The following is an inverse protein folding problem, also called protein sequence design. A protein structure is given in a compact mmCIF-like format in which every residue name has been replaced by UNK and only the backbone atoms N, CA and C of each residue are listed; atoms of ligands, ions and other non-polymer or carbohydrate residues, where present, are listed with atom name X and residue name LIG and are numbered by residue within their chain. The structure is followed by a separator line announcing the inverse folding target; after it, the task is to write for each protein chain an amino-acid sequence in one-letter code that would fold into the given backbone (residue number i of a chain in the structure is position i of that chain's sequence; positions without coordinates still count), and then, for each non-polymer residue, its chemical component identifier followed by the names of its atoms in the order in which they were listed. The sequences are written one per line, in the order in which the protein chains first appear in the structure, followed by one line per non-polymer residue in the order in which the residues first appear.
data_IF_214580276626
#
_entry.id   IF_214580276626
#
_cell.length_a   1.000
_cell.length_b   1.000
_cell.length_c   1.000
_cell.angle_alpha   90.00
_cell.angle_beta   90.00
_cell.angle_gamma   90.00
#
_symmetry.space_group_name_H-M   'P 1'
#
loop_
_entity.id
_entity.type
_entity.pdbx_description
1 polymer ?
#
# COMPACT_ATOMS: atom_id res chain seq x y z
N UNK A 1 15.65 22.57 3.54
CA UNK A 1 14.25 22.73 3.58
C UNK A 1 13.55 21.54 4.39
N UNK A 2 13.21 22.30 5.38
CA UNK A 2 12.39 21.03 6.96
C UNK A 2 11.27 20.56 5.87
N UNK A 3 11.21 18.72 6.06
CA UNK A 3 9.98 18.43 5.08
C UNK A 3 8.66 18.94 6.46
N UNK A 4 7.44 18.65 5.62
CA UNK A 4 6.49 18.84 6.75
C UNK A 4 6.58 17.32 7.29
N UNK A 5 6.29 17.23 8.44
CA UNK A 5 5.43 16.34 9.22
C UNK A 5 4.44 15.35 8.75
N UNK A 6 4.51 14.06 8.45
CA UNK A 6 3.77 13.17 7.79
C UNK A 6 2.49 13.27 8.39
N UNK A 7 1.40 12.90 7.32
CA UNK A 7 0.03 13.43 7.33
C UNK A 7 -0.10 11.70 9.32
N UNK A 8 0.62 10.71 8.56
CA UNK A 8 0.34 9.95 9.69
C UNK A 8 1.74 8.80 9.34
N UNK A 9 2.40 8.09 10.43
CA UNK A 9 2.85 7.26 10.17
C UNK A 9 3.04 6.20 10.71
N UNK A 10 3.43 4.24 11.46
CA UNK A 10 3.07 3.62 11.90
C UNK A 10 4.30 2.74 11.45
N UNK A 11 5.63 2.44 12.64
CA UNK A 11 6.37 1.66 12.56
C UNK A 11 6.20 0.20 13.40
N UNK A 12 4.62 -0.39 13.05
CA UNK A 12 4.27 -1.64 13.90
C UNK A 12 4.57 -1.22 15.30
N UNK A 13 5.44 -0.91 16.50
CA UNK A 13 5.22 -1.03 17.37
C UNK A 13 4.30 -2.00 18.58
N UNK A 14 2.97 -1.89 17.90
CA UNK A 14 1.62 -2.62 17.88
C UNK A 14 0.66 -2.40 16.90
N UNK A 15 -0.51 -2.94 16.95
CA UNK A 15 -1.37 -3.21 15.83
C UNK A 15 -2.77 -2.24 16.27
N UNK A 16 -2.50 -1.63 17.25
CA UNK A 16 -3.36 -0.76 18.16
C UNK A 16 -4.07 0.07 17.30
N UNK A 17 -3.34 0.61 16.30
CA UNK A 17 -3.72 1.56 14.76
C UNK A 17 -4.64 1.11 14.18
N UNK A 18 -4.58 0.10 13.98
CA UNK A 18 -5.24 -0.96 12.69
C UNK A 18 -6.43 -1.62 13.19
N UNK A 19 -7.18 -1.25 12.31
CA UNK A 19 -8.35 -2.88 12.31
C UNK A 19 -7.84 -4.08 11.11
N UNK A 20 -8.07 -5.36 12.04
CA UNK A 20 -7.31 -6.80 11.35
C UNK A 20 -8.46 -7.50 11.02
N UNK A 21 -8.13 -8.02 9.82
CA UNK A 21 -9.03 -9.14 9.27
C UNK A 21 -8.68 -10.15 8.59
N UNK A 22 -8.33 -11.05 9.81
CA UNK A 22 -8.33 -12.01 9.17
C UNK A 22 -6.25 -12.63 9.16
N UNK A 23 -5.33 -13.19 9.68
CA UNK A 23 -3.93 -13.53 9.47
C UNK A 23 -3.49 -12.38 9.59
N UNK A 24 -3.81 -11.04 10.36
CA UNK A 24 -2.78 -10.32 10.90
C UNK A 24 -2.48 -10.67 11.83
N UNK A 25 -0.88 -10.28 12.05
CA UNK A 25 -0.28 -10.20 13.43
C UNK A 25 0.98 -9.73 13.37
N UNK A 26 1.03 -9.35 14.67
CA UNK A 26 2.69 -8.42 14.97
C UNK A 26 4.02 -9.97 14.59
N UNK A 27 4.69 -9.26 14.05
CA UNK A 27 5.98 -10.53 13.93
C UNK A 27 7.74 -9.49 14.46
N UNK A 28 7.58 -10.44 15.71
CA UNK A 28 8.88 -9.54 16.83
C UNK A 28 9.96 -9.89 16.14
N UNK A 29 10.05 -10.86 15.30
CA UNK A 29 11.53 -11.16 14.69
C UNK A 29 12.03 -10.41 13.17
N UNK A 30 11.41 -9.64 12.89
CA UNK A 30 11.82 -9.00 11.30
C UNK A 30 11.26 -7.75 11.59
N UNK A 31 11.36 -6.74 11.17
CA UNK A 31 11.61 -5.58 10.39
C UNK A 31 12.17 -4.54 9.82
N UNK A 32 12.03 -3.47 9.37
CA UNK A 32 12.51 -2.56 8.50
C UNK A 32 12.61 -0.89 9.09
N UNK A 33 13.61 -0.50 9.78
CA UNK A 33 15.07 -1.33 10.03
C UNK A 33 15.11 -2.32 10.72
N UNK A 34 14.44 -2.21 12.09
CA UNK A 34 14.49 -3.36 12.73
C UNK A 34 12.98 -4.12 13.47
N UNK A 35 12.82 -4.96 13.66
CA UNK A 35 11.71 -5.59 14.45
C UNK A 35 10.37 -4.91 15.58
N UNK A 36 9.64 -4.88 15.38
CA UNK A 36 8.59 -5.32 14.89
C UNK A 36 8.30 -5.27 13.60
N UNK A 37 7.31 -5.97 13.02
CA UNK A 37 6.38 -5.93 11.42
C UNK A 37 5.40 -6.62 11.49
N UNK A 38 4.27 -5.59 10.58
CA UNK A 38 2.74 -6.28 10.73
C UNK A 38 3.01 -7.81 9.68
N UNK A 39 2.94 -8.72 10.00
CA UNK A 39 2.92 -9.70 9.12
C UNK A 39 1.31 -10.16 8.81
N UNK A 40 1.24 -10.65 7.59
CA UNK A 40 0.02 -10.80 7.22
C UNK A 40 0.34 -12.23 6.51
N UNK A 41 -0.10 -13.15 6.69
CA UNK A 41 -0.20 -14.51 6.30
C UNK A 41 -1.51 -15.23 5.96
N UNK A 42 -2.29 -15.56 5.01
CA UNK A 42 -3.28 -16.45 5.03
C UNK A 42 -3.12 -17.21 3.71
N UNK A 43 -3.93 -18.44 3.32
CA UNK A 43 -4.71 -19.24 2.54
C UNK A 43 -5.58 -19.07 1.90
N UNK A 44 -6.26 -18.99 1.23
CA UNK A 44 -7.64 -18.94 0.42
C UNK A 44 -8.65 -18.47 1.52
N UNK A 45 -8.30 -17.43 1.55
CA UNK A 45 -9.18 -16.58 2.29
C UNK A 45 -8.62 -14.95 2.62
N UNK A 46 -9.54 -13.60 3.34
CA UNK A 46 -9.16 -12.34 2.64
C UNK A 46 -8.32 -12.01 3.94
N UNK A 47 -7.54 -11.23 3.57
CA UNK A 47 -6.73 -10.58 5.21
C UNK A 47 -5.74 -9.07 4.96
N UNK A 48 -6.14 -8.54 5.62
CA UNK A 48 -5.44 -7.21 5.82
C UNK A 48 -6.03 -6.68 7.07
N UNK A 49 -5.09 -5.37 7.06
CA UNK A 49 -5.22 -4.23 7.95
C UNK A 49 -5.32 -2.78 7.77
N UNK A 50 -6.24 -1.90 8.00
CA UNK A 50 -6.25 -0.95 7.81
C UNK A 50 -6.66 0.70 8.67
N UNK A 51 -6.28 1.55 8.38
CA UNK A 51 -6.50 2.79 9.49
C UNK A 51 -7.31 3.96 8.91
N UNK A 52 -7.96 4.85 9.65
CA UNK A 52 -8.50 6.15 9.25
C UNK A 52 -7.65 6.82 8.86
N UNK A 53 -7.68 8.40 8.13
CA UNK A 53 -6.95 9.68 8.41
C UNK A 53 -7.63 10.20 9.31
N UNK A 54 -7.15 10.83 10.00
CA UNK A 54 -8.32 12.07 10.77
C UNK A 54 -8.37 13.28 9.63
N UNK A 55 -8.52 13.10 9.09
CA UNK A 55 -8.80 13.77 7.78
C UNK A 55 -8.98 13.86 6.27
N UNK A 56 -9.51 13.60 5.76
CA UNK A 56 -9.62 13.28 4.16
C UNK A 56 -8.78 13.94 3.42
N UNK A 57 -7.38 13.72 2.55
CA UNK A 57 -7.04 14.13 1.43
C UNK A 57 -7.27 14.00 -0.04
N UNK A 58 -7.21 15.31 -0.70
CA UNK A 58 -7.11 14.52 -1.86
C UNK A 58 -5.69 14.55 -2.99
N UNK A 59 -4.59 15.11 -2.77
CA UNK A 59 -3.23 14.50 -2.71
C UNK A 59 -2.53 13.86 -1.64
N UNK A 60 -2.14 12.45 -2.71
CA UNK A 60 -1.85 11.38 -1.42
C UNK A 60 -0.49 10.98 -1.53
N UNK A 61 0.59 10.53 -1.05
CA UNK A 61 1.51 9.69 -1.25
C UNK A 61 1.43 8.60 -0.12
N UNK A 62 1.34 7.56 -0.32
CA UNK A 62 1.39 6.36 0.58
C UNK A 62 2.84 5.22 0.08
N UNK A 63 3.52 5.25 1.46
CA UNK A 63 4.54 4.37 1.20
C UNK A 63 4.55 3.68 2.43
N UNK A 64 5.01 2.47 1.95
CA UNK A 64 5.21 1.24 2.86
C UNK A 64 6.58 0.38 2.91
N UNK A 65 7.44 0.09 3.64
CA UNK A 65 8.30 -0.98 3.24
C UNK A 65 7.87 -2.11 3.37
N UNK A 66 8.02 -3.19 2.38
CA UNK A 66 7.40 -5.02 2.13
C UNK A 66 8.42 -5.93 2.32
N UNK A 67 8.22 -7.00 3.09
CA UNK A 67 9.14 -8.17 2.26
C UNK A 67 7.85 -9.17 2.09
N UNK A 68 7.82 -9.64 0.80
CA UNK A 68 6.65 -11.11 0.63
C UNK A 68 8.03 -12.20 1.09
N UNK A 69 7.34 -12.89 1.72
CA UNK A 69 8.15 -14.45 1.71
C UNK A 69 7.78 -15.20 1.27
N UNK A 70 6.16 -15.54 0.48
CA UNK A 70 5.64 -16.00 -0.16
C UNK A 70 4.86 -15.40 -0.63
N UNK A 71 4.29 -15.96 -2.11
CA UNK A 71 2.99 -15.24 -2.73
C UNK A 71 2.98 -16.56 -3.90
N UNK A 72 1.78 -17.19 -3.80
CA UNK A 72 1.32 -18.24 -5.26
C UNK A 72 0.08 -18.29 -5.98
N UNK A 73 -0.28 -16.46 -5.78
CA UNK A 73 -1.16 -15.48 -6.58
C UNK A 73 -0.72 -14.19 -6.58
N UNK A 74 -1.53 -13.26 -7.43
CA UNK A 74 -1.23 -12.02 -7.33
C UNK A 74 -1.98 -11.50 -6.43
N UNK A 75 -1.98 -10.14 -5.42
CA UNK A 75 -2.29 -9.53 -4.43
C UNK A 75 -2.06 -8.06 -3.96
N UNK A 76 -2.89 -7.59 -3.44
CA UNK A 76 -2.62 -6.23 -3.10
C UNK A 76 -1.78 -6.11 -1.88
N UNK A 77 -0.66 -5.13 -2.46
CA UNK A 77 0.41 -4.92 -1.62
C UNK A 77 -0.59 -3.98 -0.83
N UNK A 78 -1.14 -3.09 -0.91
CA UNK A 78 -1.96 -1.58 -0.31
C UNK A 78 -2.83 -1.25 -0.80
N UNK A 79 -3.93 -0.60 -0.65
CA UNK A 79 -5.13 0.57 -1.55
C UNK A 79 -5.15 1.61 -0.20
N UNK A 80 -5.55 2.46 -0.98
CA UNK A 80 -6.28 4.40 -0.51
C UNK A 80 -7.69 3.79 -1.08
N UNK A 81 -8.52 4.29 -0.13
CA UNK A 81 -10.06 3.87 -0.01
C UNK A 81 -10.27 5.35 0.40
N UNK A 82 -11.74 5.92 0.43
CA UNK A 82 -12.41 7.04 0.99
C UNK A 82 -12.27 6.05 2.21
N UNK A 83 -12.75 7.55 3.32
CA UNK A 83 -13.28 6.75 4.81
C UNK A 83 -14.86 6.00 5.00
N UNK A 84 -15.30 6.11 3.92
CA UNK A 84 -16.86 5.08 4.50
C UNK A 84 -16.42 3.69 3.14
N UNK A 85 -14.58 3.70 3.06
CA UNK A 85 -14.04 2.17 2.21
C UNK A 85 -14.66 2.42 0.95
N UNK A 86 -15.39 3.28 0.69
CA UNK A 86 -15.36 3.57 -1.19
C UNK A 86 -14.16 2.92 -2.05
N UNK A 87 -13.74 1.97 -3.40
CA UNK A 87 -12.86 2.15 -3.95
C UNK A 87 -11.90 3.59 -4.32
N UNK A 88 -10.97 3.54 -4.02
CA UNK A 88 -10.12 4.97 -5.46
C UNK A 88 -9.20 4.02 -5.90
N UNK A 89 -8.25 3.41 -5.14
CA UNK A 89 -6.89 2.98 -5.85
C UNK A 89 -6.18 2.20 -5.28
N UNK A 90 -5.40 1.23 -5.97
CA UNK A 90 -4.63 -0.02 -4.76
C UNK A 90 -3.59 0.00 -5.76
N UNK A 91 -2.08 -0.58 -5.33
CA UNK A 91 -0.94 -1.72 -5.68
C UNK A 91 -0.87 -2.67 -5.62
N UNK A 92 -0.59 -3.45 -6.50
CA UNK A 92 -0.68 -5.07 -6.66
C UNK A 92 0.24 -5.65 -6.68
N UNK A 93 0.77 -6.81 -6.42
CA UNK A 93 1.96 -7.23 -6.88
C UNK A 93 1.40 -8.52 -7.83
N UNK A 94 1.70 -8.82 -8.85
CA UNK A 94 1.27 -10.37 -10.41
C UNK A 94 1.49 -11.68 -8.89
N UNK A 95 1.24 -12.32 -9.71
CA UNK A 95 1.92 -13.93 -9.39
C UNK A 95 3.56 -14.34 -9.86
N UNK A 96 3.76 -13.44 -10.76
CA UNK A 96 5.03 -13.68 -11.04
C UNK A 96 5.92 -12.52 -10.23
N UNK A 97 5.80 -11.51 -9.79
CA UNK A 97 5.85 -10.96 -9.02
C UNK A 97 6.47 -9.14 -9.48
N UNK A 98 6.22 -9.02 -10.97
CA UNK A 98 5.54 -7.64 -10.95
C UNK A 98 4.79 -6.37 -10.15
N UNK A 99 5.02 -5.68 -10.27
CA UNK A 99 4.24 -4.39 -9.85
C UNK A 99 3.33 -3.69 -10.07
N UNK A 100 1.67 -3.11 -10.25
CA UNK A 100 1.26 -2.95 -11.21
C UNK A 100 0.26 -1.94 -9.82
N UNK A 101 -1.00 -0.64 -10.64
CA UNK A 101 -1.67 -0.21 -9.72
C UNK A 101 -2.86 -0.71 -10.46
N UNK A 102 -3.96 -0.70 -9.90
CA UNK A 102 -5.71 -0.48 -10.78
C UNK A 102 -6.15 0.32 -9.67
N UNK A 103 -7.11 1.14 -10.98
CA UNK A 103 -8.29 2.00 -10.14
C UNK A 103 -9.26 1.08 -9.44
N UNK A 104 -9.71 0.98 -8.73
CA UNK A 104 -10.69 0.34 -8.24
C UNK A 104 -12.09 0.99 -8.53
N UNK A 105 -12.11 2.16 -8.85
CA UNK A 105 -13.45 2.88 -9.24
C UNK A 105 -13.82 2.54 -10.26
N UNK A 106 -12.99 2.26 -11.84
CA UNK A 106 -13.23 2.16 -12.74
C UNK A 106 -12.59 0.57 -13.27
N UNK A 107 -11.98 0.01 -12.58
CA UNK A 107 -11.66 -1.20 -12.61
C UNK A 107 -10.00 -1.40 -13.69
N UNK A 108 -9.35 -0.52 -14.30
CA UNK A 108 -8.48 -0.50 -15.04
C UNK A 108 -7.27 -0.72 -14.30
N UNK A 109 -6.22 -0.94 -15.23
CA UNK A 109 -4.94 -1.54 -14.29
C UNK A 109 -3.80 -0.82 -15.15
N UNK A 110 -2.54 -0.75 -14.68
CA UNK A 110 -1.56 -1.09 -15.54
C UNK A 110 -0.10 -2.06 -14.94
N UNK A 111 0.85 -2.60 -15.29
CA UNK A 111 1.38 -3.39 -14.79
C UNK A 111 3.22 -3.36 -15.24
N UNK A 112 3.62 -2.31 -14.53
CA UNK A 112 5.22 -2.42 -14.72
C UNK A 112 6.48 -3.58 -15.24
N UNK A 113 6.97 -3.77 -15.60
CA UNK A 113 8.48 -4.87 -15.88
C UNK A 113 9.07 -5.14 -14.68
N UNK A 114 8.96 -4.24 -13.43
CA UNK A 114 9.76 -3.98 -12.59
C UNK A 114 9.17 -5.46 -11.42
N UNK A 115 9.98 -5.80 -10.99
CA UNK A 115 10.01 -6.88 -9.89
C UNK A 115 9.63 -6.17 -8.80
N UNK A 116 9.25 -6.35 -7.70
CA UNK A 116 9.36 -6.03 -6.36
C UNK A 116 10.73 -6.97 -5.67
N UNK A 117 10.95 -7.99 -6.01
CA UNK A 117 11.99 -8.32 -5.53
C UNK A 117 11.69 -9.26 -4.16
N UNK A 118 13.04 -10.27 -3.76
CA UNK A 118 13.13 -11.03 -2.05
C UNK A 118 14.12 -9.73 -1.13
N UNK A 119 13.45 -9.60 0.14
CA UNK A 119 13.56 -8.57 1.07
C UNK A 119 13.19 -7.55 0.47
N UNK A 120 13.46 -6.63 2.02
CA UNK A 120 12.75 -5.59 2.27
C UNK A 120 12.87 -4.55 1.25
N UNK A 121 11.59 -3.76 0.59
CA UNK A 121 11.51 -2.73 -0.53
C UNK A 121 10.56 -1.74 0.06
N UNK A 122 10.73 -0.30 -0.78
CA UNK A 122 10.33 0.92 -0.23
C UNK A 122 9.14 0.50 -1.37
N UNK A 123 7.50 0.43 -0.58
CA UNK A 123 6.45 0.60 -2.30
C UNK A 123 5.90 2.29 -1.87
N UNK A 124 6.04 3.25 -2.98
CA UNK A 124 4.93 4.28 -2.56
C UNK A 124 4.34 4.86 -3.56
N UNK A 125 3.04 5.10 -3.37
CA UNK A 125 1.97 5.41 -4.78
C UNK A 125 1.75 6.70 -4.39
N UNK A 126 2.01 7.42 -5.08
CA UNK A 126 1.73 9.08 -5.05
C UNK A 126 0.70 9.71 -6.30
N UNK A 127 -0.11 10.57 -5.92
CA UNK A 127 -1.43 10.87 -6.84
C UNK A 127 -2.09 12.04 -6.37
N UNK A 128 -3.05 12.42 -7.08
CA UNK A 128 -4.08 12.98 -6.69
C UNK A 128 -5.39 12.71 -7.17
N UNK A 129 -6.58 12.42 -6.33
CA UNK A 129 -7.83 11.56 -6.35
C UNK A 129 -8.95 12.92 -7.58
N UNK A 130 -9.61 11.90 -8.91
CA UNK A 130 -10.25 12.74 -9.37
C UNK A 130 -10.22 12.04 -10.57
N UNK A 131 -11.09 12.99 -11.57
CA UNK A 131 -11.72 12.09 -12.67
C UNK A 131 -10.68 12.15 -14.04
N UNK A 132 -9.67 13.10 -13.80
CA UNK A 132 -8.87 12.91 -14.47
C UNK A 132 -6.97 13.32 -14.02
N UNK A 133 -6.37 12.93 -13.87
CA UNK A 133 -5.52 12.30 -12.54
C UNK A 133 -4.76 11.37 -13.07
N UNK A 134 -3.70 11.83 -12.01
CA UNK A 134 -1.86 11.03 -12.62
C UNK A 134 -1.60 10.46 -11.28
N UNK A 135 -1.33 9.21 -11.19
CA UNK A 135 -0.84 8.42 -10.36
C UNK A 135 0.73 7.71 -10.75
N UNK A 136 1.77 8.22 -9.72
CA UNK A 136 2.92 7.21 -10.36
C UNK A 136 3.51 6.42 -9.13
N UNK A 137 4.00 5.23 -9.53
CA UNK A 137 4.28 4.31 -8.28
C UNK A 137 6.08 3.80 -8.40
N UNK A 138 6.60 4.18 -7.21
CA UNK A 138 7.77 3.79 -6.88
C UNK A 138 8.27 2.74 -6.35
N UNK A 139 9.50 2.40 -6.35
CA UNK A 139 9.97 1.13 -5.58
C UNK A 139 11.47 1.36 -5.32
N UNK A 140 11.69 1.60 -4.25
CA UNK A 140 13.07 2.21 -3.81
C UNK A 140 13.33 3.39 -3.95
N UNK A 141 12.66 4.02 -4.00
CA UNK A 141 12.39 5.46 -4.73
C UNK A 141 12.44 5.81 -5.97
N UNK A 142 12.93 4.55 -7.14
CA UNK A 142 12.82 4.80 -8.41
C UNK A 142 11.62 4.64 -9.15
N UNK A 143 10.78 5.55 -10.27
CA UNK A 143 9.84 5.33 -10.81
C UNK A 143 9.48 4.14 -11.20
N UNK A 144 8.76 3.35 -11.16
CA UNK A 144 8.51 2.15 -11.89
C UNK A 144 7.12 2.42 -12.84
N UNK A 145 6.12 3.23 -12.71
CA UNK A 145 4.98 3.44 -13.06
C UNK A 145 4.88 5.03 -13.14
N UNK A 146 5.27 5.60 -14.52
CA UNK A 146 5.22 7.25 -14.14
C UNK A 146 3.46 7.88 -15.09
N UNK A 147 3.55 9.04 -13.90
CA UNK A 147 1.91 9.52 -14.41
C UNK A 147 0.90 8.89 -15.06
N UNK A 148 0.75 7.64 -14.71
CA UNK A 148 -1.01 7.02 -15.18
C UNK A 148 -1.87 7.50 -14.98
N UNK A 149 -2.74 8.05 -16.08
CA UNK A 149 -3.72 8.88 -15.93
C UNK A 149 -4.98 7.67 -15.77
N UNK A 150 -5.69 7.72 -14.28
CA UNK A 150 -7.44 7.35 -14.47
C UNK A 150 -8.00 8.10 -13.68
N UNK A 151 -9.11 7.53 -13.60
CA UNK A 151 -10.44 8.35 -13.08
C UNK A 151 -10.34 7.20 -11.52
N UNK A 152 -10.30 8.13 -10.29
CA UNK A 152 -10.46 7.55 -9.60
C UNK A 152 -11.52 7.66 -8.47
N UNK A 153 -12.51 8.48 -9.13
CA UNK A 153 -13.77 9.38 -8.57
C UNK A 153 -12.94 10.94 -8.00
N UNK A 154 -13.84 11.18 -6.98
CA UNK A 154 -13.97 12.74 -6.76
C UNK A 154 -14.34 12.61 -5.52
N UNK A 155 -14.31 11.70 -4.39
CA UNK A 155 -14.21 11.63 -2.94
C UNK A 155 -12.51 11.27 -1.78
N UNK A 156 -12.30 11.90 -1.51
CA UNK A 156 -10.74 12.28 -1.04
C UNK A 156 -10.38 10.89 -0.01
N UNK A 157 -9.14 10.19 -0.36
CA UNK A 157 -8.86 9.12 0.27
C UNK A 157 -9.12 9.56 2.02
N UNK A 158 -9.52 8.37 2.44
CA UNK A 158 -9.42 8.81 3.72
C UNK A 158 -9.39 7.51 5.12
N UNK A 159 -9.11 6.75 4.11
CA UNK A 159 -8.40 5.13 4.70
C UNK A 159 -7.51 4.77 4.09
N UNK A 160 -6.61 3.82 4.38
CA UNK A 160 -5.07 3.56 3.95
C UNK A 160 -5.42 1.93 4.49
N UNK A 161 -4.64 1.15 3.64
CA UNK A 161 -4.83 -0.39 4.07
C UNK A 161 -4.20 -1.38 3.35
N UNK A 162 -3.47 -2.21 3.96
CA UNK A 162 -2.00 -3.20 4.33
C UNK A 162 -3.08 -4.52 3.33
N UNK A 163 -2.31 -5.44 2.25
CA UNK A 163 -3.14 -6.89 2.22
C UNK A 163 -4.11 -6.72 1.21
N UNK A 164 -4.89 -7.82 1.35
CA UNK A 164 -6.05 -7.97 0.46
C UNK A 164 -7.18 -8.21 0.91
N UNK A 165 -7.95 -7.92 0.24
CA UNK A 165 -9.88 -8.12 0.82
C UNK A 165 -10.63 -9.80 0.20
N UNK A 166 -9.82 -10.05 -1.27
CA UNK A 166 -10.50 -11.11 -1.65
C UNK A 166 -10.18 -12.32 -1.27
N UNK A 167 -10.92 -13.54 -1.37
CA UNK A 167 -10.83 -14.44 -0.38
C UNK A 167 -10.63 -15.52 -1.14
N UNK A 168 -9.43 -15.32 -2.19
CA UNK A 168 -8.98 -16.68 -3.10
C UNK A 168 -7.72 -16.21 -3.30
N UNK A 169 -6.96 -15.49 -2.21
CA UNK A 169 -5.22 -15.43 -2.42
C UNK A 169 -4.49 -16.33 -1.62
N UNK A 170 -2.89 -16.10 -1.74
CA UNK A 170 -2.33 -17.03 -0.64
C UNK A 170 -0.88 -15.77 -0.76
N UNK A 171 -0.72 -15.41 0.03
CA UNK A 171 0.90 -14.86 0.41
C UNK A 171 1.43 -15.37 1.70
N UNK A 172 2.43 -14.69 1.86
CA UNK A 172 3.02 -14.45 3.36
C UNK A 172 3.83 -12.81 3.09
N UNK A 173 3.69 -12.01 3.81
CA UNK A 173 3.98 -10.60 3.25
C UNK A 173 4.50 -9.88 4.73
N UNK A 174 5.11 -9.30 5.43
CA UNK A 174 5.39 -8.14 6.15
C UNK A 174 5.70 -7.03 5.72
N UNK A 175 5.19 -5.70 6.33
CA UNK A 175 4.95 -4.92 6.09
C UNK A 175 5.37 -3.53 7.71
N UNK A 176 6.51 -2.81 7.14
CA UNK A 176 6.75 -1.82 7.91
C UNK A 176 6.73 -0.43 7.51
N UNK A 177 7.27 0.60 8.44
CA UNK A 177 7.63 1.86 8.09
C UNK A 177 6.17 2.56 7.16
N UNK A 178 5.04 2.27 7.72
CA UNK A 178 4.02 2.98 6.57
C UNK A 178 3.67 4.40 7.30
N UNK A 179 3.95 5.13 5.89
CA UNK A 179 3.86 6.73 5.85
C UNK A 179 2.96 7.14 4.85
N UNK A 180 1.91 8.27 5.59
CA UNK A 180 0.92 8.79 4.28
C UNK A 180 1.58 10.40 4.54
N UNK A 181 1.64 11.08 3.22
CA UNK A 181 1.92 12.19 2.96
C UNK A 181 1.14 12.67 2.41
N UNK A 182 1.73 14.09 1.63
CA UNK A 182 1.26 14.89 0.41
C UNK A 182 2.05 15.08 -0.65
N UNK A 183 3.40 15.07 -0.35
CA UNK A 183 4.40 14.82 -1.14
C UNK A 183 5.16 13.26 -1.47
N UNK A 184 6.20 12.80 -2.42
CA UNK A 184 6.77 11.68 -2.28
C UNK A 184 7.72 12.10 -1.12
N UNK A 185 8.15 10.89 -0.35
CA UNK A 185 9.03 10.34 0.51
C UNK A 185 10.40 10.44 0.09
N UNK A 186 11.10 11.98 0.42
CA UNK A 186 12.58 11.90 0.36
C UNK A 186 13.60 10.55 0.83
N UNK A 187 13.34 9.66 0.25
CA UNK A 187 14.45 8.39 0.56
C UNK A 187 16.41 8.90 0.93
N UNK A 188 16.21 9.32 1.92
CA UNK A 188 17.54 10.08 2.09
C UNK A 188 18.89 9.25 2.74
#
# INVERSE_FOLDING_TARGET
MVSAAPITSDDFTSLSNWTTVGGVSLDNTIGSPAAPSARIAFTGAAANAWMLLASPVNQVCFSTNVNVASATTDFDLFRLRTAANGAVIKVFRTAAGALGIRNDSGGTSTTSATQLGTGWHNVELCGTVGAATTWTLYRDGAVVVNNWAANTGTTAVGRVQIGDTATAKTFTANYDHVVVDQAPCDEG
#
